data_IF_104923632188
#
_entry.id   IF_104923632188
#
_cell.length_a   1.000
_cell.length_b   1.000
_cell.length_c   1.000
_cell.angle_alpha   90.00
_cell.angle_beta   90.00
_cell.angle_gamma   90.00
#
_symmetry.space_group_name_H-M   'P 1'
#
loop_
_entity.id
_entity.type
_entity.pdbx_description
1 polymer ?
#
# COMPACT_ATOMS: atom_id res chain seq x y z
N UNK A 1 15.46 -7.55 -10.76
CA UNK A 1 14.07 -7.35 -10.94
C UNK A 1 13.85 -6.80 -12.56
N UNK A 2 13.47 -7.64 -12.84
CA UNK A 2 13.05 -7.67 -14.70
C UNK A 2 12.52 -6.16 -15.13
N UNK A 3 13.03 -5.00 -14.84
CA UNK A 3 12.20 -4.13 -16.30
C UNK A 3 11.99 -4.77 -17.07
N UNK A 4 10.88 -5.00 -17.54
CA UNK A 4 9.89 -5.00 -19.02
C UNK A 4 9.96 -4.61 -19.48
N UNK A 5 10.24 -3.54 -20.36
CA UNK A 5 10.45 -2.61 -21.60
C UNK A 5 9.55 -3.11 -22.25
N UNK A 6 8.57 -1.59 -22.81
CA UNK A 6 7.91 -1.90 -24.03
C UNK A 6 6.21 -1.75 -23.70
N UNK A 7 5.81 -2.07 -22.61
CA UNK A 7 4.43 -2.37 -22.74
C UNK A 7 3.89 -1.25 -21.53
N UNK A 8 2.59 -0.38 -22.22
CA UNK A 8 2.56 0.89 -22.02
C UNK A 8 1.49 0.29 -20.87
N UNK A 9 1.29 0.21 -19.55
CA UNK A 9 0.35 -0.01 -18.44
C UNK A 9 -0.81 1.32 -18.49
N UNK A 10 -2.08 0.83 -18.26
CA UNK A 10 -3.11 1.64 -18.39
C UNK A 10 -3.83 1.83 -17.13
N UNK A 11 -4.01 2.74 -16.09
CA UNK A 11 -5.01 2.62 -14.81
C UNK A 11 -6.19 1.78 -15.52
N UNK A 12 -6.43 0.70 -14.55
CA UNK A 12 -7.62 -0.21 -14.45
C UNK A 12 -8.63 0.88 -13.30
N UNK A 13 -7.69 1.34 -11.90
CA UNK A 13 -8.90 2.13 -11.04
C UNK A 13 -7.25 2.85 -9.94
N UNK A 14 -7.86 3.54 -9.37
CA UNK A 14 -7.71 3.90 -8.25
C UNK A 14 -7.91 4.56 -7.23
N UNK A 15 -7.83 3.89 -6.03
CA UNK A 15 -8.52 4.20 -4.73
C UNK A 15 -7.68 5.17 -4.12
N UNK A 16 -8.60 6.55 -3.25
CA UNK A 16 -7.67 6.99 -2.30
C UNK A 16 -8.59 7.22 -1.11
N UNK A 17 -8.70 6.99 0.68
CA UNK A 17 -8.84 6.95 1.28
C UNK A 17 -7.99 8.22 2.33
N UNK A 18 -8.89 8.66 3.22
CA UNK A 18 -7.93 9.66 4.58
C UNK A 18 -8.45 9.55 5.86
N UNK A 19 -7.57 9.05 7.08
CA UNK A 19 -7.59 9.31 8.29
C UNK A 19 -7.54 10.68 9.07
N UNK A 20 -8.24 11.33 9.67
CA UNK A 20 -7.57 12.26 10.77
C UNK A 20 -6.29 11.43 11.34
N UNK A 21 -5.37 11.89 12.15
CA UNK A 21 -4.77 12.01 13.42
C UNK A 21 -4.78 13.33 14.19
N UNK A 22 -4.53 13.57 15.65
CA UNK A 22 -4.90 13.98 16.15
C UNK A 22 -3.19 14.63 16.77
N UNK A 23 -2.60 15.01 15.83
CA UNK A 23 -1.06 15.22 16.07
C UNK A 23 -0.48 15.81 15.08
N UNK A 24 0.75 16.64 15.25
CA UNK A 24 1.47 17.34 14.39
C UNK A 24 2.04 16.41 13.38
N UNK A 25 2.36 16.65 12.08
CA UNK A 25 2.91 15.24 11.13
C UNK A 25 4.18 15.15 11.61
N UNK A 26 4.73 16.68 11.35
CA UNK A 26 6.55 16.03 11.54
C UNK A 26 6.66 15.39 12.97
N UNK A 27 5.38 14.88 13.97
CA UNK A 27 5.42 13.65 14.57
C UNK A 27 6.11 11.82 14.34
N UNK A 28 5.92 12.25 13.05
CA UNK A 28 5.45 10.95 12.15
C UNK A 28 7.36 10.55 11.12
N UNK A 29 7.08 9.41 10.96
CA UNK A 29 7.98 9.03 9.65
C UNK A 29 7.56 7.98 8.92
N UNK A 30 7.20 8.41 8.17
CA UNK A 30 6.03 7.25 7.45
C UNK A 30 7.24 6.59 6.18
N UNK A 31 8.47 6.50 5.82
CA UNK A 31 9.33 5.94 5.39
C UNK A 31 9.60 4.76 6.29
N UNK A 32 10.11 5.41 7.67
CA UNK A 32 10.62 4.27 8.67
C UNK A 32 9.94 3.71 8.83
N UNK A 33 8.67 3.81 9.19
CA UNK A 33 7.44 2.92 9.74
C UNK A 33 6.51 1.87 8.59
N UNK A 34 6.74 2.11 7.54
CA UNK A 34 6.11 1.36 6.46
C UNK A 34 7.47 0.49 6.21
N UNK A 35 8.61 0.42 6.50
CA UNK A 35 9.06 -0.82 5.95
C UNK A 35 9.88 -1.51 7.17
N UNK A 36 9.44 -0.96 9.17
CA UNK A 36 9.64 -1.39 10.15
C UNK A 36 8.37 -1.89 10.40
N UNK A 37 7.01 -2.35 9.77
CA UNK A 37 6.36 -2.40 9.77
C UNK A 37 5.71 -4.26 10.19
N UNK A 38 5.36 -4.97 11.24
CA UNK A 38 5.63 -6.20 11.23
C UNK A 38 4.52 -6.99 10.52
N UNK A 39 4.53 -8.16 10.65
CA UNK A 39 3.83 -9.65 9.81
C UNK A 39 2.39 -9.17 10.31
N UNK A 40 2.72 -9.24 12.18
CA UNK A 40 1.67 -9.32 13.12
C UNK A 40 0.81 -7.37 12.93
N UNK A 41 1.56 -6.87 12.98
CA UNK A 41 0.78 -5.44 12.47
C UNK A 41 0.24 -5.26 11.31
N UNK A 42 1.05 -5.69 10.18
CA UNK A 42 0.29 -5.79 8.79
C UNK A 42 -0.84 -6.45 8.85
N UNK A 43 -1.47 -7.78 9.86
CA UNK A 43 -2.30 -8.64 9.37
C UNK A 43 -3.07 -7.60 10.25
N UNK A 44 -3.33 -7.04 11.43
CA UNK A 44 -4.28 -6.25 11.82
C UNK A 44 -4.94 -4.61 11.35
N UNK A 45 -3.75 -4.58 10.23
CA UNK A 45 -4.78 -3.54 9.65
C UNK A 45 -5.54 -3.70 8.38
N UNK A 46 -5.98 -5.04 8.11
CA UNK A 46 -7.17 -5.48 7.68
C UNK A 46 -7.15 -6.89 7.25
N UNK A 47 -8.79 -7.22 7.45
CA UNK A 47 -9.33 -8.63 7.31
C UNK A 47 -7.90 -9.72 6.09
N UNK A 48 -8.14 -8.54 5.35
CA UNK A 48 -7.53 -9.74 3.77
C UNK A 48 -5.76 -9.69 4.09
N UNK A 49 -5.66 -8.76 5.11
CA UNK A 49 -3.84 -9.16 5.08
C UNK A 49 -3.20 -10.73 5.53
N UNK A 50 -1.96 -11.09 4.92
CA UNK A 50 -2.10 -12.50 5.35
C UNK A 50 -0.51 -12.14 5.91
N UNK A 51 0.04 -11.77 5.09
CA UNK A 51 1.65 -11.58 5.72
C UNK A 51 2.49 -10.49 4.52
N UNK A 52 3.09 -9.93 5.80
CA UNK A 52 3.90 -8.61 5.19
C UNK A 52 5.50 -9.01 5.86
N UNK A 53 6.25 -8.82 4.58
CA UNK A 53 8.25 -8.34 5.25
C UNK A 53 8.87 -7.53 4.67
N UNK A 54 9.45 -6.52 4.76
CA UNK A 54 10.51 -5.76 4.46
C UNK A 54 11.83 -6.29 4.14
N UNK A 55 12.53 -5.50 3.15
CA UNK A 55 14.17 -6.11 3.17
C UNK A 55 14.59 -4.94 2.73
N UNK A 56 16.23 -4.89 2.59
CA UNK A 56 17.13 -3.84 1.71
C UNK A 56 17.75 -4.79 0.97
N UNK A 57 18.06 -3.98 -0.01
CA UNK A 57 18.87 -4.34 -1.10
C UNK A 57 19.89 -3.66 -1.26
N UNK A 58 21.55 -4.53 -1.83
CA UNK A 58 22.65 -4.32 -1.18
C UNK A 58 22.94 -3.17 -1.92
N UNK A 59 22.34 -2.30 -2.58
CA UNK A 59 22.60 -1.19 -3.01
C UNK A 59 21.52 0.00 -2.02
N UNK A 60 21.36 0.17 -1.45
CA UNK A 60 20.21 0.10 -0.35
C UNK A 60 18.90 0.51 -0.66
N UNK A 61 18.38 0.14 -1.34
CA UNK A 61 17.15 -0.21 -2.13
C UNK A 61 16.00 -0.56 -1.06
N UNK A 62 14.94 -0.06 -0.23
CA UNK A 62 13.83 -0.61 0.58
C UNK A 62 13.04 -1.09 -0.22
N UNK A 63 12.84 -2.57 0.17
CA UNK A 63 11.60 -3.54 -0.48
C UNK A 63 10.53 -4.11 0.51
N UNK A 64 9.22 -4.38 0.29
CA UNK A 64 8.33 -5.35 1.03
C UNK A 64 7.48 -6.35 0.23
N UNK A 65 6.85 -7.06 0.89
CA UNK A 65 6.78 -8.43 0.09
C UNK A 65 4.84 -8.01 1.24
N UNK A 66 4.35 -8.11 0.57
CA UNK A 66 3.01 -8.17 1.41
C UNK A 66 2.24 -8.81 0.37
N UNK A 67 1.08 -10.02 1.20
CA UNK A 67 0.37 -10.99 0.84
C UNK A 67 -0.95 -10.40 1.13
N UNK A 68 -1.75 -10.24 0.62
CA UNK A 68 -3.24 -9.83 1.06
C UNK A 68 -4.49 -10.55 0.08
N UNK A 69 -5.67 -10.90 0.55
CA UNK A 69 -6.99 -11.59 -0.26
C UNK A 69 -7.80 -10.24 -0.16
N UNK A 70 -8.06 -9.64 -1.63
CA UNK A 70 -8.94 -8.77 -1.69
C UNK A 70 -10.10 -8.98 -3.19
N UNK A 71 -11.51 -9.28 -2.26
CA UNK A 71 -12.65 -9.63 -3.39
C UNK A 71 -12.52 -11.34 -3.64
N UNK A 72 -12.05 -12.15 -2.91
CA UNK A 72 -11.90 -13.52 -3.23
C UNK A 72 -10.21 -13.74 -4.23
N UNK A 73 -9.46 -12.60 -4.39
CA UNK A 73 -8.34 -12.84 -5.41
C UNK A 73 -7.23 -12.70 -4.47
N UNK A 74 -6.18 -13.42 -4.98
CA UNK A 74 -4.82 -12.97 -3.85
C UNK A 74 -3.63 -12.37 -4.73
N UNK A 75 -3.39 -11.53 -4.03
CA UNK A 75 -2.26 -10.98 -4.01
C UNK A 75 -0.72 -10.91 -3.50
N UNK A 76 -0.12 -11.09 -4.36
CA UNK A 76 1.28 -11.28 -4.02
C UNK A 76 2.18 -10.08 -4.44
N UNK A 77 2.74 -8.91 -3.62
CA UNK A 77 3.20 -7.61 -3.75
C UNK A 77 4.62 -7.52 -3.39
N UNK A 78 5.34 -7.32 -4.41
CA UNK A 78 6.77 -7.21 -4.36
C UNK A 78 7.05 -5.49 -4.74
N UNK A 79 6.97 -4.93 -3.47
CA UNK A 79 7.59 -3.61 -3.46
C UNK A 79 8.61 -3.04 -3.71
N UNK A 80 9.09 -1.81 -4.65
CA UNK A 80 10.02 -0.71 -4.33
C UNK A 80 9.79 0.06 -4.17
N UNK A 81 10.52 0.95 -3.43
CA UNK A 81 10.22 2.08 -3.35
C UNK A 81 11.10 3.13 -4.23
N UNK A 82 10.17 4.03 -4.62
CA UNK A 82 11.00 4.85 -5.29
C UNK A 82 10.38 6.47 -5.20
N UNK A 83 9.97 6.26 -3.70
CA UNK A 83 10.31 8.15 -2.69
C UNK A 83 10.15 7.10 -1.56
N UNK A 84 10.92 7.99 -0.77
CA UNK A 84 11.29 7.56 0.98
C UNK A 84 11.29 8.50 1.60
N UNK A 85 10.10 9.74 1.62
CA UNK A 85 10.48 10.99 2.48
C UNK A 85 9.30 10.55 3.72
N UNK A 86 9.70 11.66 5.06
CA UNK A 86 9.02 11.44 6.01
C UNK A 86 7.37 11.38 6.03
N UNK A 87 7.41 12.36 5.06
CA UNK A 87 5.53 12.73 4.50
C UNK A 87 5.06 12.51 3.69
N UNK A 88 5.95 11.35 2.71
CA UNK A 88 5.50 11.45 1.75
C UNK A 88 6.39 9.55 1.31
N UNK A 89 4.83 8.41 0.94
CA UNK A 89 6.15 7.34 0.56
C UNK A 89 5.31 6.79 -0.76
N UNK A 90 5.79 6.97 -1.85
CA UNK A 90 5.65 5.85 -3.23
C UNK A 90 6.41 4.72 -3.20
N UNK A 91 5.90 3.88 -3.39
CA UNK A 91 6.14 2.46 -3.77
C UNK A 91 5.39 1.61 -4.90
N UNK A 92 6.08 0.89 -5.85
CA UNK A 92 5.86 0.42 -7.09
C UNK A 92 5.76 -1.41 -6.91
N UNK A 93 5.19 -1.61 -7.09
CA UNK A 93 5.11 -3.59 -7.08
C UNK A 93 4.25 -3.85 -8.63
N UNK A 94 5.22 -4.97 -9.02
CA UNK A 94 4.54 -5.98 -10.64
C UNK A 94 4.27 -6.67 -10.05
N UNK A 95 2.78 -7.01 -9.20
CA UNK A 95 2.33 -8.09 -8.44
C UNK A 95 1.33 -8.75 -9.04
N UNK A 96 1.71 -10.47 -8.34
CA UNK A 96 1.00 -11.70 -9.39
C UNK A 96 0.14 -11.71 -8.62
N UNK A 97 -1.26 -11.53 -9.37
CA UNK A 97 -2.92 -11.41 -9.03
C UNK A 97 -3.26 -13.19 -9.18
N UNK A 98 -3.67 -13.57 -8.33
CA UNK A 98 -4.64 -14.76 -8.54
C UNK A 98 -5.81 -14.30 -8.77
N UNK A 99 -6.46 -13.90 -9.65
CA UNK A 99 -7.84 -13.90 -9.93
C UNK A 99 -8.67 -15.32 -9.38
N UNK A 100 -10.27 -15.05 -8.55
CA UNK A 100 -10.39 -16.53 -7.83
C UNK A 100 -9.18 -17.66 -7.52
N UNK A 101 -8.48 -17.81 -7.15
CA UNK A 101 -7.25 -18.41 -6.76
C UNK A 101 -6.73 -19.16 -7.99
N UNK A 102 -7.76 -18.74 -9.36
CA UNK A 102 -7.15 -20.09 -10.57
C UNK A 102 -6.50 -19.01 -10.98
N UNK A 103 -6.26 -18.08 -11.69
CA UNK A 103 -6.29 -17.33 -13.13
C UNK A 103 -5.29 -16.42 -13.00
N UNK A 104 -3.33 -16.49 -13.18
CA UNK A 104 -2.49 -15.63 -12.70
C UNK A 104 -2.27 -14.47 -13.66
N UNK A 105 -2.61 -13.42 -13.57
CA UNK A 105 -2.02 -11.74 -14.13
C UNK A 105 -1.18 -10.92 -13.43
N UNK A 106 -0.14 -10.73 -13.95
CA UNK A 106 0.49 -9.51 -13.41
C UNK A 106 0.02 -8.55 -13.41
N UNK A 107 -0.20 -7.63 -12.51
CA UNK A 107 -0.35 -6.32 -12.31
C UNK A 107 0.50 -5.02 -12.11
N UNK A 108 0.64 -4.28 -12.33
CA UNK A 108 1.39 -2.76 -12.07
C UNK A 108 0.65 -2.48 -10.54
N UNK A 109 1.11 -2.07 -9.10
CA UNK A 109 0.33 -1.58 -8.30
C UNK A 109 1.04 -0.56 -7.81
N UNK A 110 0.97 0.93 -7.46
CA UNK A 110 1.27 2.25 -7.23
C UNK A 110 0.30 2.11 -5.61
N UNK A 111 1.62 1.90 -4.51
CA UNK A 111 0.82 2.48 -3.08
C UNK A 111 1.50 3.61 -2.86
N UNK A 112 0.39 4.62 -2.55
CA UNK A 112 1.09 6.08 -1.82
C UNK A 112 0.80 6.46 -0.37
N UNK A 113 1.61 6.60 0.05
CA UNK A 113 1.08 7.51 1.51
C UNK A 113 1.53 8.66 1.82
N UNK A 114 0.68 9.63 2.19
CA UNK A 114 1.10 11.04 2.58
C UNK A 114 0.65 11.45 4.10
N UNK A 115 1.22 12.19 4.61
CA UNK A 115 0.55 12.92 5.71
C UNK A 115 0.25 14.63 5.28
N UNK A 116 -0.74 14.59 5.46
CA UNK A 116 -1.16 16.32 5.34
C UNK A 116 -1.59 16.77 6.35
N UNK A 117 -0.48 18.14 6.20
CA UNK A 117 -0.88 19.15 7.74
C UNK A 117 -2.39 19.73 7.15
N UNK A 118 -3.26 19.62 8.94
CA UNK A 118 -4.75 20.23 8.89
C UNK A 118 -4.32 21.45 9.89
N UNK A 119 -3.57 21.27 10.85
CA UNK A 119 -3.39 22.60 11.68
C UNK A 119 -2.23 21.45 12.79
N UNK A 120 -1.86 22.78 13.88
CA UNK A 120 -1.13 22.40 14.69
C UNK A 120 -0.73 21.03 15.19
N UNK A 121 -1.99 20.38 15.70
CA UNK A 121 -2.06 19.68 16.92
C UNK A 121 -2.86 18.60 15.44
N UNK A 122 -2.89 18.71 14.10
CA UNK A 122 -3.51 17.58 13.56
C UNK A 122 -3.14 17.64 12.37
N UNK A 123 -3.09 16.25 11.86
CA UNK A 123 -2.99 16.09 10.16
C UNK A 123 -3.72 14.63 9.58
N UNK A 124 -3.54 14.43 7.97
CA UNK A 124 -4.52 13.49 7.67
C UNK A 124 -3.11 12.82 6.87
N UNK A 125 -3.54 11.02 7.56
CA UNK A 125 -3.02 9.99 6.60
C UNK A 125 -3.97 9.87 5.45
N UNK A 126 -3.23 10.06 3.96
CA UNK A 126 -3.91 9.76 2.95
C UNK A 126 -3.03 8.32 2.27
N UNK A 127 -4.15 6.81 1.78
CA UNK A 127 -3.85 6.26 1.52
C UNK A 127 -4.43 5.95 0.12
N UNK A 128 -3.73 5.85 -0.76
CA UNK A 128 -3.58 5.68 -2.28
C UNK A 128 -3.54 4.89 -2.82
N UNK A 129 -4.08 4.26 -3.45
CA UNK A 129 -4.21 2.68 -4.20
C UNK A 129 -4.52 2.62 -6.02
N UNK A 130 -3.19 2.29 -6.39
CA UNK A 130 -3.51 2.30 -8.23
C UNK A 130 -3.07 1.05 -8.95
N UNK A 131 -4.06 0.58 -9.49
CA UNK A 131 -3.96 -0.85 -10.40
C UNK A 131 -3.78 -0.27 -11.65
N UNK A 132 -3.00 -1.08 -12.51
CA UNK A 132 -2.39 -0.84 -14.08
C UNK A 132 -2.32 -1.87 -14.58
N UNK A 133 -2.86 -2.33 -15.74
CA UNK A 133 -2.27 -3.28 -16.70
C UNK A 133 -2.49 -2.70 -18.32
N UNK A 134 -1.69 -3.82 -18.78
CA UNK A 134 -1.62 -3.36 -20.61
C UNK A 134 -2.07 -4.19 -21.17
N UNK A 135 -3.35 -4.94 -20.55
CA UNK A 135 -4.54 -5.33 -21.49
C UNK A 135 -5.73 -4.57 -21.59
N UNK A 136 -6.25 -4.01 -22.77
CA UNK A 136 -7.51 -3.10 -22.62
C UNK A 136 -8.73 -4.36 -22.02
N UNK A 137 -8.50 -6.19 -22.29
CA UNK A 137 -9.27 -6.90 -22.06
C UNK A 137 -9.24 -7.02 -20.59
N UNK A 138 -8.48 -6.75 -19.77
CA UNK A 138 -8.32 -6.46 -18.59
C UNK A 138 -9.20 -5.27 -17.61
N UNK A 139 -8.95 -4.28 -18.53
CA UNK A 139 -9.68 -3.04 -17.97
C UNK A 139 -11.57 -3.49 -18.44
N UNK A 140 -11.92 -4.01 -18.97
CA UNK A 140 -13.00 -4.31 -19.44
C UNK A 140 -13.14 -4.99 -17.84
N UNK A 141 -12.88 -6.68 -18.11
CA UNK A 141 -13.28 -7.58 -16.87
C UNK A 141 -13.48 -7.01 -15.70
N UNK A 142 -12.07 -6.30 -15.14
CA UNK A 142 -11.98 -5.36 -14.33
C UNK A 142 -12.99 -4.60 -13.76
N UNK A 143 -13.56 -3.77 -14.80
CA UNK A 143 -15.06 -3.33 -14.37
C UNK A 143 -16.35 -3.81 -14.04
N UNK A 144 -16.37 -4.87 -14.84
CA UNK A 144 -17.16 -5.75 -14.90
C UNK A 144 -17.45 -6.87 -13.78
N UNK A 145 -16.06 -7.23 -13.42
CA UNK A 145 -16.19 -8.25 -11.76
C UNK A 145 -15.52 -6.98 -10.47
N UNK A 146 -15.89 -5.72 -10.92
CA UNK A 146 -16.23 -4.77 -9.97
C UNK A 146 -14.85 -4.84 -9.14
N UNK A 147 -14.04 -4.89 -9.88
CA UNK A 147 -12.26 -4.59 -8.60
C UNK A 147 -12.15 -3.65 -8.68
N UNK A 148 -12.55 -2.46 -8.70
CA UNK A 148 -12.06 -1.19 -8.08
C UNK A 148 -12.99 -1.10 -6.66
N UNK A 149 -14.12 -1.87 -6.45
CA UNK A 149 -15.59 -2.00 -5.27
C UNK A 149 -14.60 -2.29 -4.40
N UNK A 150 -13.87 -3.51 -4.47
CA UNK A 150 -13.44 -4.38 -3.74
C UNK A 150 -12.27 -4.16 -3.00
N UNK A 151 -11.46 -3.21 -3.84
CA UNK A 151 -10.46 -2.17 -3.64
C UNK A 151 -10.39 -1.19 -2.71
N UNK A 152 -11.66 -0.28 -3.46
CA UNK A 152 -11.97 0.65 -2.26
C UNK A 152 -12.29 0.28 -1.21
N UNK A 153 -13.37 -0.56 -0.91
CA UNK A 153 -13.77 -1.25 0.28
C UNK A 153 -12.39 -1.76 1.10
N UNK A 154 -11.53 -2.33 0.61
CA UNK A 154 -10.14 -2.75 1.26
C UNK A 154 -9.51 -1.64 2.03
N UNK A 155 -9.07 -0.49 0.94
CA UNK A 155 -8.73 0.70 1.33
C UNK A 155 -9.26 1.55 2.10
N UNK A 156 -11.09 1.82 2.76
CA UNK A 156 -11.50 2.09 3.52
C UNK A 156 -11.20 1.22 4.78
N UNK A 157 -11.13 0.17 4.53
CA UNK A 157 -10.72 -0.61 5.99
C UNK A 157 -9.81 -0.32 6.57
N UNK A 158 -8.50 -0.34 5.89
CA UNK A 158 -7.23 -0.58 6.42
C UNK A 158 -6.66 0.82 6.15
N UNK A 159 -6.84 2.02 6.14
CA UNK A 159 -6.29 3.28 6.17
C UNK A 159 -6.79 3.63 7.57
N UNK A 160 -7.75 3.81 8.04
CA UNK A 160 -7.73 4.19 9.34
C UNK A 160 -7.13 3.17 10.70
N UNK A 161 -6.67 2.13 10.01
CA UNK A 161 -6.16 1.15 11.21
C UNK A 161 -4.37 1.26 10.79
N UNK A 162 -4.08 1.66 9.90
CA UNK A 162 -2.53 2.13 9.43
C UNK A 162 -2.66 3.52 10.02
N UNK A 163 -3.04 4.18 10.23
CA UNK A 163 -3.08 5.75 11.02
C UNK A 163 -2.87 5.45 12.47
N UNK A 164 -3.74 4.48 12.96
CA UNK A 164 -3.76 4.23 14.14
C UNK A 164 -2.51 3.57 14.55
N UNK A 165 -2.07 2.48 14.03
CA UNK A 165 -0.51 1.67 13.96
C UNK A 165 0.40 2.77 14.24
N UNK A 166 0.44 3.84 12.78
CA UNK A 166 1.66 4.61 12.96
C UNK A 166 1.62 5.46 14.10
N UNK A 167 0.17 5.82 14.49
CA UNK A 167 0.34 6.56 15.56
C UNK A 167 1.29 5.52 17.12
N UNK A 168 0.18 4.44 17.64
CA UNK A 168 1.00 3.53 17.86
C UNK A 168 2.41 3.53 18.53
N UNK A 169 3.23 3.20 17.01
CA UNK A 169 4.55 2.90 16.89
C UNK A 169 5.30 3.95 17.16
N UNK A 170 4.79 5.22 16.33
CA UNK A 170 5.71 6.45 16.72
C UNK A 170 5.79 6.69 17.97
N UNK A 171 4.82 6.54 18.95
CA UNK A 171 4.24 7.21 20.48
C UNK A 171 5.64 5.85 20.95
N UNK A 172 5.78 4.75 20.74
CA UNK A 172 6.56 3.89 21.60
C UNK A 172 7.83 4.04 21.16
N UNK A 173 8.32 4.54 20.15
CA UNK A 173 10.05 4.94 19.56
C UNK A 173 10.19 6.16 20.61
N UNK A 174 8.99 7.33 20.73
CA UNK A 174 9.79 8.26 21.46
C UNK A 174 9.82 7.91 23.10
N UNK A 175 9.00 6.76 24.19
CA UNK A 175 9.08 6.68 24.67
C UNK A 175 11.02 5.70 25.01
N UNK A 176 11.37 5.30 24.44
CA UNK A 176 12.58 4.55 24.09
C UNK A 176 13.64 5.34 23.98
N UNK A 177 13.62 6.50 23.46
CA UNK A 177 14.58 7.69 22.87
C UNK A 177 15.12 8.42 24.60
#
# INVERSE_FOLDING_TARGET
>A
MSNRPGKSYKKLFSTACEAPIEAHRDNFDLHHWVFNLSDCDYQNTARGHIAAGASTHIDGTRTSVNVESVGGNLLVQHYVAEVGEKDYVRMVSYSDLWLMKLIHVVVKVTWEMRLTHVSENQCAFRNTVTVEHPSFLMQIMSALALGGFFVRKHNEEETPLFARNLVERSSARRGSA
#
